data_IF_520337164159
#
_entry.id   IF_520337164159
#
_cell.length_a   1.000
_cell.length_b   1.000
_cell.length_c   1.000
_cell.angle_alpha   90.00
_cell.angle_beta   90.00
_cell.angle_gamma   90.00
#
_symmetry.space_group_name_H-M   'P 1'
#
loop_
_entity.id
_entity.type
_entity.pdbx_description
1 polymer ?
#
# COMPACT_ATOMS: atom_id res chain seq x y z
N UNK A 1 8.21 -9.97 12.68
CA UNK A 1 6.73 -10.45 13.53
C UNK A 1 5.73 -9.77 12.43
N UNK A 2 5.02 -10.05 11.77
CA UNK A 2 3.54 -9.43 11.25
C UNK A 2 2.59 -8.63 12.41
N UNK A 3 3.34 -7.39 12.75
CA UNK A 3 1.77 -6.85 13.82
C UNK A 3 0.25 -6.76 12.63
N UNK A 4 -0.68 -7.38 13.14
CA UNK A 4 -1.80 -7.41 12.90
C UNK A 4 -2.22 -5.78 12.40
N UNK A 5 -2.82 -5.69 11.03
CA UNK A 5 -3.25 -4.37 10.80
C UNK A 5 -4.88 -4.11 11.22
N UNK A 6 -4.66 -2.89 12.10
CA UNK A 6 -6.09 -2.91 12.99
C UNK A 6 -7.41 -3.21 11.89
N UNK A 7 -7.33 -2.74 11.18
CA UNK A 7 -8.59 -2.32 9.90
C UNK A 7 -8.80 -3.72 9.77
N UNK A 8 -8.10 -4.95 9.56
CA UNK A 8 -8.90 -6.23 9.74
C UNK A 8 -9.44 -7.03 10.73
N UNK A 9 -9.05 -6.12 11.89
CA UNK A 9 -9.53 -6.75 13.63
C UNK A 9 -10.82 -6.93 13.80
N UNK A 10 -11.23 -8.26 13.83
CA UNK A 10 -12.73 -8.66 13.96
C UNK A 10 -13.01 -8.16 15.65
N UNK A 11 -12.63 -7.71 16.21
CA UNK A 11 -12.77 -6.76 17.83
C UNK A 11 -13.05 -5.50 17.57
N UNK A 12 -12.21 -4.74 17.04
CA UNK A 12 -12.06 -3.38 16.51
C UNK A 12 -12.90 -3.10 15.59
N UNK A 13 -13.24 -3.95 14.10
CA UNK A 13 -14.49 -3.83 13.59
C UNK A 13 -16.22 -3.72 14.75
N UNK A 14 -16.26 -4.96 15.64
CA UNK A 14 -17.06 -5.27 16.21
C UNK A 14 -17.72 -3.67 17.26
N UNK A 15 -16.30 -3.28 17.96
CA UNK A 15 -16.47 -2.11 18.81
C UNK A 15 -16.88 -0.89 18.36
N UNK A 16 -16.02 -0.50 16.61
CA UNK A 16 -17.03 0.39 15.79
C UNK A 16 -17.92 0.59 15.57
N UNK A 17 -18.70 -0.43 15.18
CA UNK A 17 -20.50 -0.94 14.82
C UNK A 17 -21.09 -1.28 15.88
N UNK A 18 -20.80 -2.41 16.27
CA UNK A 18 -21.83 -3.29 17.43
C UNK A 18 -21.82 -2.26 18.96
N UNK A 19 -20.65 -1.87 18.89
CA UNK A 19 -20.50 -1.37 20.51
C UNK A 19 -20.21 0.47 20.26
N UNK A 20 -21.00 0.76 19.35
CA UNK A 20 -20.34 2.48 18.66
C UNK A 20 -20.57 3.49 20.04
N UNK A 21 -21.84 3.35 20.65
CA UNK A 21 -21.58 3.86 22.11
C UNK A 21 -20.44 4.05 22.95
N UNK A 22 -19.55 3.18 23.15
CA UNK A 22 -19.10 2.73 24.33
C UNK A 22 -17.70 2.97 23.49
N UNK A 23 -17.46 2.65 21.97
CA UNK A 23 -16.18 3.52 20.83
C UNK A 23 -15.95 4.82 21.06
N UNK A 24 -17.34 5.66 21.12
CA UNK A 24 -17.45 6.83 21.03
C UNK A 24 -17.34 7.40 21.78
N UNK A 25 -17.71 6.56 23.25
CA UNK A 25 -17.42 7.19 24.34
C UNK A 25 -15.51 7.57 25.00
N UNK A 26 -15.06 6.15 24.79
CA UNK A 26 -13.86 6.02 24.84
C UNK A 26 -12.98 6.99 23.84
N UNK A 27 -13.27 7.25 22.98
CA UNK A 27 -12.63 8.28 21.92
C UNK A 27 -13.02 9.82 22.47
N UNK A 28 -14.21 10.35 23.02
CA UNK A 28 -14.78 11.55 23.41
C UNK A 28 -13.34 11.42 24.73
N UNK A 29 -13.25 10.78 25.49
CA UNK A 29 -12.43 10.50 26.61
C UNK A 29 -10.96 10.65 26.70
N UNK A 30 -10.42 10.38 25.75
CA UNK A 30 -9.11 9.48 25.05
C UNK A 30 -8.96 8.90 26.05
N UNK A 31 -9.57 7.79 26.10
CA UNK A 31 -9.32 6.19 26.41
C UNK A 31 -8.63 5.48 25.93
N UNK A 32 -7.77 4.60 26.43
CA UNK A 32 -6.93 3.68 25.39
C UNK A 32 -8.19 2.56 25.46
N UNK A 33 -7.42 2.04 24.15
CA UNK A 33 -8.54 1.01 23.44
C UNK A 33 -7.24 -0.54 23.14
N UNK A 34 -7.51 -1.40 24.00
CA UNK A 34 -6.87 -2.31 24.09
C UNK A 34 -7.02 -3.29 23.03
N UNK A 35 -6.59 -3.62 21.92
CA UNK A 35 -6.75 -4.68 20.29
C UNK A 35 -6.52 -5.92 20.42
N UNK A 36 -6.87 -6.76 20.96
CA UNK A 36 -6.10 -8.45 21.28
C UNK A 36 -6.19 -8.51 19.81
N UNK A 37 -4.70 -9.32 18.87
CA UNK A 37 -4.43 -10.14 17.88
C UNK A 37 -5.68 -10.79 17.47
N UNK A 38 -5.95 -10.76 16.06
CA UNK A 38 -7.22 -11.51 15.45
C UNK A 38 -6.49 -13.00 15.82
N UNK A 39 -5.26 -13.66 15.67
CA UNK A 39 -5.01 -14.56 16.67
C UNK A 39 -5.48 -14.76 18.03
N UNK A 40 -5.77 -14.36 18.73
CA UNK A 40 -6.08 -14.51 20.00
C UNK A 40 -7.41 -13.94 20.21
N UNK A 41 -8.00 -13.79 19.35
CA UNK A 41 -9.51 -13.91 19.01
C UNK A 41 -10.20 -15.02 18.30
N UNK A 42 -9.36 -16.10 17.77
CA UNK A 42 -9.94 -17.10 17.48
C UNK A 42 -10.98 -18.07 18.81
N UNK A 43 -12.20 -18.23 18.05
CA UNK A 43 -12.95 -19.24 18.90
C UNK A 43 -13.78 -18.30 19.91
N UNK A 44 -13.53 -17.05 20.37
CA UNK A 44 -13.90 -16.10 21.21
C UNK A 44 -15.24 -15.43 20.67
N UNK A 45 -16.10 -15.00 21.45
CA UNK A 45 -17.52 -14.29 21.15
C UNK A 45 -17.13 -12.81 22.26
N UNK A 46 -17.07 -12.09 21.16
CA UNK A 46 -16.79 -10.80 21.68
C UNK A 46 -18.31 -10.13 22.24
N UNK A 47 -18.63 -10.16 23.58
CA UNK A 47 -19.31 -9.86 24.89
C UNK A 47 -19.18 -8.04 25.00
N UNK A 48 -20.33 -7.60 25.72
CA UNK A 48 -20.09 -6.10 26.79
C UNK A 48 -18.90 -6.38 27.25
N UNK A 49 -19.07 -7.10 28.22
CA UNK A 49 -18.09 -7.69 29.32
C UNK A 49 -16.72 -7.72 28.63
N UNK A 50 -16.18 -8.32 27.73
CA UNK A 50 -14.98 -8.27 26.66
C UNK A 50 -14.80 -7.00 26.45
N UNK A 51 -15.33 -6.27 25.65
CA UNK A 51 -15.18 -4.64 25.13
C UNK A 51 -15.21 -3.92 26.60
N UNK A 52 -15.57 -4.05 27.81
CA UNK A 52 -15.48 -3.38 28.62
C UNK A 52 -14.10 -3.40 29.44
N UNK A 53 -13.42 -4.75 29.60
CA UNK A 53 -12.49 -4.95 29.97
C UNK A 53 -11.21 -4.67 29.01
N UNK A 54 -11.35 -4.45 27.96
CA UNK A 54 -10.26 -4.18 26.63
C UNK A 54 -10.09 -2.36 26.53
N UNK A 55 -11.34 -2.02 27.33
CA UNK A 55 -11.00 -0.28 27.19
C UNK A 55 -10.75 0.71 28.74
N UNK A 56 -9.67 0.99 28.99
CA UNK A 56 -8.54 1.69 29.70
C UNK A 56 -8.75 3.10 29.72
N UNK A 57 -9.17 3.30 31.27
CA UNK A 57 -9.21 4.71 31.95
C UNK A 57 -7.80 5.04 32.67
N UNK A 58 -7.15 6.10 32.16
CA UNK A 58 -6.21 6.46 32.79
C UNK A 58 -6.76 7.03 34.73
N UNK A 59 -5.85 6.14 35.66
CA UNK A 59 -5.75 6.33 37.22
C UNK A 59 -5.26 8.01 37.25
N UNK A 60 -6.50 8.24 38.12
CA UNK A 60 -6.04 9.80 38.76
C UNK A 60 -4.78 9.69 39.86
N UNK A 61 -4.58 8.83 40.35
CA UNK A 61 -3.52 8.76 41.32
C UNK A 61 -2.27 8.21 41.06
N UNK A 62 -2.33 7.25 39.41
CA UNK A 62 -0.75 6.90 39.53
C UNK A 62 -0.96 6.62 37.87
N UNK A 63 0.43 7.61 37.16
CA UNK A 63 0.08 7.94 35.69
C UNK A 63 0.43 6.52 35.16
N UNK A 64 0.98 5.77 35.33
CA UNK A 64 1.16 4.12 34.65
C UNK A 64 0.23 3.44 34.38
N UNK A 65 -0.81 3.43 36.00
CA UNK A 65 -1.89 2.64 36.25
C UNK A 65 -3.54 2.87 35.34
N UNK A 66 -3.68 2.20 34.66
CA UNK A 66 -5.01 1.98 34.20
C UNK A 66 -6.22 1.05 34.34
N UNK A 67 -7.36 1.99 34.77
CA UNK A 67 -8.51 0.75 34.91
C UNK A 67 -9.80 0.01 33.83
N UNK A 68 -9.87 -1.05 33.86
CA UNK A 68 -11.13 -1.28 32.95
C UNK A 68 -12.38 -0.43 33.00
N UNK A 69 -13.05 -0.05 31.97
CA UNK A 69 -14.66 0.24 32.18
C UNK A 69 -15.53 -1.09 32.21
N UNK A 70 -15.61 -1.69 32.59
CA UNK A 70 -16.26 -2.77 33.68
C UNK A 70 -16.56 -2.64 34.61
N UNK A 71 -17.97 -2.94 35.11
CA UNK A 71 -18.77 -2.41 36.51
C UNK A 71 -17.55 -2.77 37.53
N UNK A 72 -17.73 -1.62 38.31
CA UNK A 72 -17.12 -1.01 39.60
C UNK A 72 -15.72 -1.25 39.09
N UNK A 73 -14.89 -0.96 38.04
CA UNK A 73 -13.43 -0.92 37.58
C UNK A 73 -12.83 -2.00 37.93
N UNK A 74 -13.18 -3.46 38.13
CA UNK A 74 -12.74 -3.94 39.05
C UNK A 74 -11.26 -4.19 38.53
N UNK A 75 -10.72 -4.04 37.33
CA UNK A 75 -9.44 -4.70 36.62
C UNK A 75 -8.50 -3.13 36.64
N UNK A 76 -7.55 -3.42 37.20
CA UNK A 76 -6.08 -2.64 37.14
C UNK A 76 -4.86 -2.44 36.68
N UNK A 77 -4.56 -2.29 35.55
CA UNK A 77 -3.95 -2.22 34.91
C UNK A 77 -2.18 -1.38 34.97
N UNK A 78 -0.81 -2.17 35.04
CA UNK A 78 0.17 -0.98 34.93
C UNK A 78 0.64 -1.07 34.35
N UNK A 79 0.91 -0.30 33.28
CA UNK A 79 1.93 -0.15 32.08
C UNK A 79 3.62 0.14 32.23
N UNK A 80 3.89 -1.03 32.09
CA UNK A 80 5.21 -1.29 32.06
C UNK A 80 6.23 -1.44 30.99
N UNK A 81 7.05 -0.55 30.37
CA UNK A 81 7.57 -0.53 29.03
C UNK A 81 6.48 -0.97 27.86
N UNK A 82 6.86 -2.14 27.06
CA UNK A 82 6.29 -2.98 26.41
C UNK A 82 5.09 -3.64 26.62
N UNK A 83 4.52 -3.78 28.00
CA UNK A 83 3.54 -4.82 28.53
C UNK A 83 2.73 -3.87 29.54
N UNK A 84 1.25 -4.53 29.21
CA UNK A 84 0.01 -4.31 30.85
C UNK A 84 0.22 -5.47 31.59
N UNK A 85 0.69 -5.22 32.55
CA UNK A 85 0.74 -6.21 33.69
C UNK A 85 -0.67 -5.49 34.98
N UNK A 86 -1.56 -6.90 34.44
CA UNK A 86 -2.64 -6.90 35.74
C UNK A 86 -2.25 -6.85 37.06
N UNK A 87 -2.67 -5.70 37.73
CA UNK A 87 -2.23 -5.65 39.20
C UNK A 87 -3.49 -6.05 40.07
N UNK A 88 -4.79 -5.63 39.58
CA UNK A 88 -5.73 -5.95 40.35
C UNK A 88 -7.10 -6.65 39.47
N UNK A 89 -7.66 -7.65 40.06
CA UNK A 89 -8.64 -8.35 39.31
C UNK A 89 -9.67 -8.65 40.48
N UNK A 90 -10.95 -9.49 40.90
CA UNK A 90 -11.71 -9.80 41.20
C UNK A 90 -11.36 -10.98 41.71
N UNK A 91 -11.32 -11.77 41.02
CA UNK A 91 -10.34 -13.38 41.38
C UNK A 91 -8.56 -13.31 41.80
N UNK A 92 -8.66 -13.96 42.67
CA UNK A 92 -7.07 -14.35 42.38
C UNK A 92 -6.31 -14.84 41.50
N UNK A 93 -5.60 -14.23 40.94
CA UNK A 93 -4.62 -14.77 40.27
C UNK A 93 -3.49 -14.97 40.80
N UNK A 94 -3.17 -16.32 40.40
CA UNK A 94 -1.60 -17.08 41.31
C UNK A 94 -0.39 -16.53 40.47
N UNK A 95 -0.47 -16.19 39.67
CA UNK A 95 0.41 -15.65 38.59
C UNK A 95 0.13 -14.25 37.86
N UNK A 96 1.60 -13.53 37.82
CA UNK A 96 1.31 -12.19 36.93
C UNK A 96 1.02 -12.59 35.88
N UNK A 97 -0.30 -12.03 35.83
CA UNK A 97 -0.57 -12.08 33.88
C UNK A 97 -0.06 -10.80 33.26
N UNK A 98 1.05 -10.75 32.44
CA UNK A 98 1.05 -9.65 31.81
C UNK A 98 0.56 -9.48 30.25
N UNK A 99 0.22 -8.86 29.34
CA UNK A 99 0.21 -8.34 28.19
C UNK A 99 1.06 -7.62 27.27
N UNK A 100 1.67 -8.78 26.35
CA UNK A 100 2.46 -7.55 25.65
C UNK A 100 1.81 -6.92 24.38
N UNK A 101 2.45 -5.62 24.24
CA UNK A 101 2.44 -4.95 23.41
C UNK A 101 2.87 -5.07 22.08
N UNK A 102 2.17 -5.49 20.66
CA UNK A 102 2.65 -5.96 19.44
C UNK A 102 3.04 -4.27 18.89
N UNK A 103 2.33 -3.69 18.92
CA UNK A 103 2.15 -2.22 18.37
C UNK A 103 1.28 -1.10 18.85
N UNK A 104 1.51 0.22 18.77
CA UNK A 104 0.94 1.23 18.82
C UNK A 104 0.29 1.98 18.37
N UNK A 105 -0.98 1.76 18.05
CA UNK A 105 -1.78 2.60 16.85
C UNK A 105 -1.70 4.69 17.18
N UNK A 106 -1.76 5.46 17.11
CA UNK A 106 -2.51 6.56 17.45
C UNK A 106 -3.64 7.24 16.27
N UNK A 107 -4.55 7.60 17.39
CA UNK A 107 -5.55 8.12 16.63
C UNK A 107 -6.80 9.77 17.08
N UNK A 108 -6.71 10.52 16.56
CA UNK A 108 -7.79 11.69 17.32
C UNK A 108 -8.96 11.72 17.24
N UNK A 109 -9.45 12.24 18.41
CA UNK A 109 -11.08 12.19 18.41
C UNK A 109 -11.22 13.93 17.64
N UNK A 110 -12.74 14.02 18.04
CA UNK A 110 -13.50 15.29 16.73
C UNK A 110 -13.04 16.64 17.24
N UNK A 111 -11.98 16.77 18.61
CA UNK A 111 -11.71 18.02 19.15
C UNK A 111 -10.00 17.87 19.52
N UNK A 112 -9.78 16.77 17.96
CA UNK A 112 -8.00 16.72 18.08
C UNK A 112 -7.39 16.81 18.89
N UNK A 113 -7.88 15.63 20.06
CA UNK A 113 -7.23 15.07 21.11
C UNK A 113 -6.69 14.10 20.93
N UNK A 114 -5.47 13.21 20.94
CA UNK A 114 -4.75 12.17 20.50
C UNK A 114 -5.14 11.46 21.79
N UNK A 115 -5.64 9.82 21.04
CA UNK A 115 -6.09 8.77 21.91
C UNK A 115 -5.17 7.74 21.11
N UNK A 116 -4.67 6.40 22.50
CA UNK A 116 -3.84 5.69 21.66
C UNK A 116 -4.49 4.18 21.50
N UNK A 117 -4.50 3.26 20.52
CA UNK A 117 -4.74 2.06 20.92
C UNK A 117 -3.81 1.01 20.73
N UNK A 118 -3.87 0.28 21.04
CA UNK A 118 -2.72 -0.68 22.08
C UNK A 118 -2.85 -2.29 20.83
N UNK A 119 -2.27 -2.46 20.30
CA UNK A 119 -2.90 -3.90 19.93
C UNK A 119 -1.97 -4.92 20.66
N UNK A 120 -2.81 -6.20 21.24
CA UNK A 120 -2.12 -6.91 22.28
C UNK A 120 -2.04 -8.01 21.70
N UNK A 121 -1.16 -8.45 22.59
CA UNK A 121 -0.85 -10.26 22.18
C UNK A 121 -1.59 -11.29 22.42
N UNK A 122 -2.41 -10.84 23.38
CA UNK A 122 -3.63 -11.48 23.69
C UNK A 122 -4.54 -10.80 24.52
N UNK A 123 -6.08 -11.18 25.15
CA UNK A 123 -6.96 -10.78 25.75
C UNK A 123 -6.26 -10.11 27.17
N UNK A 124 -6.85 -9.02 27.66
CA UNK A 124 -6.41 -8.37 29.14
C UNK A 124 -7.00 -9.11 29.92
N UNK A 125 -7.93 -10.17 30.18
CA UNK A 125 -8.38 -10.55 31.41
C UNK A 125 -8.32 -12.57 30.80
N UNK A 126 -7.59 -13.36 31.95
CA UNK A 126 -7.06 -14.40 31.73
C UNK A 126 -8.45 -15.51 31.14
N UNK A 127 -9.29 -14.98 31.62
CA UNK A 127 -10.70 -16.01 31.44
C UNK A 127 -11.20 -16.04 29.80
N UNK A 128 -10.26 -14.76 28.76
CA UNK A 128 -10.55 -15.23 27.23
C UNK A 128 -9.44 -15.95 26.93
N UNK A 129 -8.50 -16.49 27.81
CA UNK A 129 -7.47 -17.02 26.74
C UNK A 129 -7.99 -18.88 25.98
N UNK A 130 -7.70 -18.45 24.81
CA UNK A 130 -7.78 -19.67 24.01
C UNK A 130 -6.76 -20.41 24.51
N UNK A 131 -6.88 -22.01 24.18
CA UNK A 131 -6.18 -23.05 24.86
C UNK A 131 -5.07 -22.80 23.35
N UNK A 132 -4.22 -22.84 23.32
CA UNK A 132 -3.22 -23.04 22.28
C UNK A 132 -3.49 -24.37 21.08
N UNK A 133 -4.18 -23.35 20.17
CA UNK A 133 -4.78 -24.16 18.93
C UNK A 133 -2.67 -24.32 18.07
N UNK A 134 -2.46 -25.67 17.73
CA UNK A 134 -1.46 -25.79 16.93
C UNK A 134 -1.49 -24.58 16.03
N UNK A 135 -0.91 -23.74 15.84
CA UNK A 135 -0.35 -22.47 14.89
C UNK A 135 0.03 -22.93 13.21
N UNK A 136 -0.69 -23.87 12.41
CA UNK A 136 0.26 -23.84 11.47
C UNK A 136 0.67 -22.62 11.16
N UNK A 137 2.00 -22.08 11.46
CA UNK A 137 3.17 -21.24 11.40
C UNK A 137 2.75 -20.09 10.32
N UNK A 138 1.91 -20.09 9.90
CA UNK A 138 1.55 -18.89 8.95
C UNK A 138 1.59 -17.57 9.38
N UNK A 139 2.22 -17.26 9.85
CA UNK A 139 3.24 -15.62 9.99
C UNK A 139 1.94 -14.88 8.32
N UNK A 140 1.23 -14.31 8.51
CA UNK A 140 0.06 -14.05 7.77
C UNK A 140 1.13 -12.53 7.37
N UNK A 141 1.87 -13.30 6.37
CA UNK A 141 2.84 -12.15 5.76
C UNK A 141 1.84 -11.38 4.73
N UNK A 142 2.05 -10.00 4.37
CA UNK A 142 2.00 -8.97 3.97
C UNK A 142 2.49 -9.48 2.37
N UNK A 143 1.22 -9.43 1.21
CA UNK A 143 1.63 -9.86 -0.17
C UNK A 143 1.98 -9.02 -0.63
N UNK A 144 3.17 -8.33 -1.27
CA UNK A 144 3.96 -6.82 -1.75
C UNK A 144 4.46 -7.24 -3.24
N UNK A 145 4.32 -8.75 -3.84
CA UNK A 145 4.67 -9.71 -4.80
C UNK A 145 4.08 -10.61 -5.46
N UNK A 146 4.64 -10.67 -6.71
CA UNK A 146 3.64 -12.07 -7.27
C UNK A 146 4.87 -13.68 -6.45
N UNK A 147 6.08 -13.60 -6.39
CA UNK A 147 6.41 -14.23 -5.70
C UNK A 147 5.66 -14.49 -4.23
N UNK A 148 5.45 -13.72 -3.75
CA UNK A 148 4.76 -13.75 -2.20
C UNK A 148 3.38 -14.56 -2.27
N UNK A 149 2.46 -14.02 -3.61
CA UNK A 149 1.17 -14.69 -3.88
C UNK A 149 1.90 -16.18 -4.17
N UNK A 150 2.41 -16.31 -5.14
CA UNK A 150 2.38 -18.17 -5.54
C UNK A 150 2.89 -18.52 -3.92
N UNK A 151 3.98 -18.01 -2.75
CA UNK A 151 4.54 -18.73 -1.79
C UNK A 151 3.23 -18.74 -0.78
N UNK A 152 2.32 -17.95 -1.19
CA UNK A 152 1.13 -17.92 -0.02
C UNK A 152 0.03 -18.84 -0.34
N UNK A 153 0.21 -19.18 -2.01
CA UNK A 153 -0.95 -19.97 -2.42
C UNK A 153 -0.65 -21.39 -2.86
N UNK A 154 0.61 -21.63 -2.32
CA UNK A 154 1.63 -23.10 -2.92
C UNK A 154 1.52 -23.46 -1.04
N UNK A 155 1.34 -22.65 -0.07
CA UNK A 155 1.70 -22.89 1.19
C UNK A 155 1.44 -24.34 1.58
N UNK A 156 -0.26 -24.30 1.09
CA UNK A 156 -1.05 -25.13 1.13
C UNK A 156 -1.22 -26.21 0.16
N UNK A 157 -0.80 -27.70 0.77
CA UNK A 157 -1.12 -29.04 -0.03
C UNK A 157 -1.81 -29.25 -1.15
N UNK A 158 -3.22 -28.81 -0.63
CA UNK A 158 -4.73 -28.67 -1.26
C UNK A 158 -4.64 -27.77 -2.31
N UNK A 159 -4.13 -26.29 -2.06
CA UNK A 159 -4.42 -25.50 -2.88
C UNK A 159 -3.62 -25.80 -4.21
N UNK A 160 -2.51 -26.42 -4.24
CA UNK A 160 -1.86 -27.09 -5.42
C UNK A 160 -2.22 -27.81 -6.46
N UNK A 161 -3.01 -28.51 -5.70
CA UNK A 161 -4.24 -29.34 -6.39
C UNK A 161 -5.23 -29.39 -7.14
N UNK A 162 -5.65 -27.69 -6.79
CA UNK A 162 -6.73 -26.63 -7.45
C UNK A 162 -5.67 -25.78 -8.28
N UNK A 163 -4.91 -25.27 -7.94
CA UNK A 163 -4.05 -24.66 -8.94
C UNK A 163 -3.62 -25.00 -10.21
N UNK A 164 -3.38 -26.32 -10.25
CA UNK A 164 -2.75 -27.45 -11.18
C UNK A 164 -3.73 -27.50 -12.74
N UNK A 165 -5.22 -27.47 -11.87
CA UNK A 165 -6.36 -27.42 -12.65
C UNK A 165 -6.71 -25.83 -13.40
N UNK A 166 -5.73 -24.80 -13.08
CA UNK A 166 -6.20 -23.46 -12.97
C UNK A 166 -5.55 -23.45 -14.60
N UNK A 167 -4.40 -23.42 -14.62
CA UNK A 167 -3.62 -23.43 -15.69
C UNK A 167 -4.06 -23.50 -16.81
N UNK A 168 -4.45 -24.71 -17.28
CA UNK A 168 -4.69 -25.25 -18.52
C UNK A 168 -6.36 -24.51 -18.82
N UNK A 169 -7.28 -23.93 -17.80
CA UNK A 169 -8.33 -23.26 -17.52
C UNK A 169 -7.90 -21.62 -18.26
N UNK A 170 -6.84 -21.06 -17.32
CA UNK A 170 -6.36 -20.33 -17.86
C UNK A 170 -5.86 -19.75 -19.37
N UNK A 171 -5.50 -20.62 -19.49
CA UNK A 171 -4.74 -20.59 -20.83
C UNK A 171 -6.13 -20.68 -22.02
N UNK A 172 -7.02 -21.56 -21.78
CA UNK A 172 -8.36 -21.63 -22.75
C UNK A 172 -9.03 -20.73 -22.70
N UNK A 173 -8.95 -19.82 -21.38
CA UNK A 173 -10.04 -18.53 -21.38
C UNK A 173 -9.10 -17.67 -22.21
N UNK A 174 -7.72 -17.71 -22.31
CA UNK A 174 -7.05 -16.83 -23.30
C UNK A 174 -7.55 -16.68 -24.63
N UNK A 175 -7.43 -18.03 -25.30
CA UNK A 175 -8.26 -17.83 -26.65
C UNK A 175 -9.53 -17.55 -26.74
N UNK A 176 -10.13 -17.91 -25.45
CA UNK A 176 -11.73 -17.19 -25.76
C UNK A 176 -12.06 -16.00 -25.54
N UNK A 177 -10.80 -15.48 -25.03
CA UNK A 177 -11.18 -13.89 -24.83
C UNK A 177 -10.22 -12.85 -25.49
N UNK A 178 -10.07 -13.26 -26.80
CA UNK A 178 -9.39 -12.68 -28.25
C UNK A 178 -10.53 -11.93 -28.69
N UNK A 179 -11.61 -12.88 -28.87
CA UNK A 179 -12.60 -12.06 -29.56
C UNK A 179 -13.93 -11.07 -28.87
N UNK A 180 -14.16 -11.13 -27.63
CA UNK A 180 -14.45 -10.35 -26.89
C UNK A 180 -14.55 -9.25 -26.67
N UNK A 181 -15.40 -8.41 -26.03
CA UNK A 181 -15.12 -7.10 -25.55
C UNK A 181 -14.87 -6.89 -24.00
N UNK A 182 -14.12 -5.87 -24.25
CA UNK A 182 -13.52 -5.88 -22.51
C UNK A 182 -14.66 -5.87 -21.68
N UNK A 183 -15.84 -5.67 -21.66
CA UNK A 183 -16.64 -5.61 -20.69
C UNK A 183 -16.81 -7.25 -20.25
N UNK A 184 -17.04 -8.42 -21.15
CA UNK A 184 -17.12 -9.39 -21.48
C UNK A 184 -15.75 -10.00 -20.91
N UNK A 185 -14.85 -9.74 -21.01
CA UNK A 185 -13.54 -10.25 -20.60
C UNK A 185 -13.08 -10.05 -19.08
N UNK A 186 -13.92 -8.77 -18.80
CA UNK A 186 -14.01 -8.71 -17.22
C UNK A 186 -14.85 -9.48 -16.85
N UNK A 187 -15.99 -9.48 -17.04
CA UNK A 187 -16.83 -10.67 -16.34
C UNK A 187 -16.29 -11.78 -16.12
N UNK A 188 -15.63 -12.43 -17.35
CA UNK A 188 -15.36 -14.08 -17.41
C UNK A 188 -14.49 -14.24 -16.49
N UNK A 189 -13.24 -12.92 -16.43
CA UNK A 189 -12.17 -13.29 -15.74
C UNK A 189 -12.70 -13.17 -13.93
N UNK A 190 -13.38 -11.90 -13.17
CA UNK A 190 -13.90 -11.62 -12.47
C UNK A 190 -14.63 -13.53 -11.84
N UNK A 191 -15.63 -13.92 -12.89
CA UNK A 191 -15.98 -14.97 -12.68
C UNK A 191 -15.31 -16.47 -12.32
N UNK A 192 -14.02 -16.38 -13.17
CA UNK A 192 -12.91 -16.67 -12.87
C UNK A 192 -12.62 -17.20 -11.43
N UNK A 193 -11.91 -15.38 -11.29
CA UNK A 193 -11.34 -15.54 -9.83
C UNK A 193 -12.60 -15.79 -8.64
N UNK A 194 -13.42 -15.37 -8.26
CA UNK A 194 -14.42 -15.67 -7.79
C UNK A 194 -14.73 -17.03 -7.26
N UNK A 195 -14.87 -18.17 -8.65
CA UNK A 195 -14.82 -19.15 -8.47
C UNK A 195 -13.57 -20.23 -7.61
N UNK A 196 -12.73 -19.48 -8.27
CA UNK A 196 -11.45 -20.70 -7.52
C UNK A 196 -10.88 -19.67 -5.89
N UNK A 197 -11.58 -18.52 -5.86
CA UNK A 197 -11.24 -17.72 -4.71
C UNK A 197 -12.20 -18.66 -3.86
N UNK A 198 -13.45 -19.19 -3.96
CA UNK A 198 -14.59 -19.95 -3.20
C UNK A 198 -14.04 -21.53 -3.25
N UNK A 199 -13.44 -21.86 -4.12
CA UNK A 199 -13.22 -23.29 -4.15
C UNK A 199 -12.13 -23.32 -2.76
N UNK A 200 -10.58 -22.54 -2.86
CA UNK A 200 -9.65 -22.45 -1.98
C UNK A 200 -10.07 -22.27 -1.06
N UNK A 201 -11.00 -21.12 -0.90
CA UNK A 201 -11.51 -20.99 0.62
C UNK A 201 -12.18 -22.00 1.57
N UNK A 202 -13.18 -22.96 0.50
CA UNK A 202 -13.79 -23.75 1.36
C UNK A 202 -13.11 -25.13 1.90
N UNK A 203 -11.52 -25.03 1.20
CA UNK A 203 -10.67 -26.15 1.46
C UNK A 203 -10.07 -26.03 2.99
N UNK A 204 -10.32 -24.81 3.60
CA UNK A 204 -10.18 -24.79 4.74
C UNK A 204 -11.19 -24.93 5.66
N UNK A 205 -11.14 -24.95 7.37
CA UNK A 205 -11.60 -24.97 8.65
C UNK A 205 -12.88 -23.59 8.43
N UNK A 206 -13.72 -23.17 9.11
CA UNK A 206 -14.73 -22.16 8.98
C UNK A 206 -14.21 -21.47 10.17
N UNK A 207 -13.60 -21.49 10.66
CA UNK A 207 -12.67 -20.41 11.45
C UNK A 207 -11.74 -20.03 10.59
N UNK A 208 -10.83 -20.20 9.74
CA UNK A 208 -9.87 -19.73 8.44
C UNK A 208 -10.53 -19.17 7.86
N UNK A 209 -11.85 -19.59 7.66
CA UNK A 209 -13.05 -19.27 6.17
C UNK A 209 -13.63 -17.71 6.22
N UNK A 210 -14.00 -17.33 7.63
CA UNK A 210 -14.00 -16.19 8.51
C UNK A 210 -13.38 -15.67 8.70
N UNK A 211 -11.90 -15.69 8.52
CA UNK A 211 -10.89 -14.46 8.86
C UNK A 211 -10.63 -13.85 7.96
N UNK A 212 -11.00 -12.52 8.38
CA UNK A 212 -10.82 -11.34 7.31
C UNK A 212 -9.56 -11.11 6.64
N UNK A 213 -8.58 -11.37 7.50
CA UNK A 213 -7.36 -11.29 7.11
C UNK A 213 -7.07 -12.41 6.17
N UNK A 214 -7.18 -13.67 6.24
CA UNK A 214 -6.89 -14.89 5.15
C UNK A 214 -7.81 -14.30 4.41
N UNK A 215 -9.06 -14.14 4.41
CA UNK A 215 -9.51 -14.02 2.65
C UNK A 215 -9.12 -12.85 2.13
N UNK A 216 -8.92 -11.96 2.57
CA UNK A 216 -7.88 -10.91 2.32
C UNK A 216 -6.81 -11.21 1.50
N UNK A 217 -5.82 -12.05 2.10
CA UNK A 217 -4.50 -12.98 1.29
C UNK A 217 -4.49 -13.66 0.38
N UNK A 218 -5.96 -14.22 0.76
CA UNK A 218 -6.18 -15.31 -0.23
C UNK A 218 -6.86 -14.27 -1.73
N UNK A 219 -7.22 -13.42 -1.57
CA UNK A 219 -8.24 -12.74 -2.82
C UNK A 219 -6.88 -11.66 -3.30
N UNK A 220 -6.00 -11.28 -2.90
CA UNK A 220 -4.61 -10.68 -3.23
C UNK A 220 -3.53 -11.67 -4.24
N UNK A 221 -3.75 -12.92 -3.30
CA UNK A 221 -2.66 -13.86 -3.92
C UNK A 221 -3.35 -14.37 -5.45
N UNK A 222 -4.65 -14.41 -5.12
CA UNK A 222 -5.58 -15.33 -6.67
C UNK A 222 -5.61 -14.00 -7.64
N UNK A 223 -5.24 -12.68 -6.93
CA UNK A 223 -5.59 -11.56 -8.27
C UNK A 223 -4.03 -11.98 -9.18
N UNK A 224 -3.14 -11.86 -8.15
CA UNK A 224 -2.08 -11.58 -8.59
C UNK A 224 -1.58 -12.78 -9.35
N UNK A 225 -1.91 -14.27 -8.64
CA UNK A 225 -1.38 -15.61 -9.46
C UNK A 225 -2.13 -15.22 -10.95
N UNK A 226 -3.53 -14.92 -11.07
CA UNK A 226 -4.29 -15.14 -12.48
C UNK A 226 -4.10 -13.50 -13.26
N UNK A 227 -4.18 -12.51 -12.80
CA UNK A 227 -3.97 -11.41 -13.53
C UNK A 227 -2.25 -11.58 -14.35
N UNK A 228 -1.55 -11.53 -13.40
CA UNK A 228 0.00 -11.76 -14.24
C UNK A 228 0.54 -12.98 -15.33
N UNK A 229 -0.89 -14.56 -15.33
CA UNK A 229 -0.83 -14.79 -16.64
C UNK A 229 -1.79 -14.39 -17.52
N UNK A 230 -2.73 -13.29 -17.46
CA UNK A 230 -3.31 -12.75 -18.41
C UNK A 230 -3.04 -11.53 -18.69
N UNK A 231 -2.42 -11.16 -18.28
CA UNK A 231 -1.96 -9.59 -18.06
C UNK A 231 -1.76 -9.04 -19.97
N UNK A 232 -0.69 -10.25 -20.63
CA UNK A 232 -0.16 -9.73 -21.87
C UNK A 232 -1.23 -9.69 -22.53
N UNK A 233 -2.81 -10.43 -22.42
CA UNK A 233 -3.72 -10.28 -23.04
C UNK A 233 -4.32 -9.19 -22.95
N UNK A 234 -4.77 -8.57 -21.42
CA UNK A 234 -5.79 -8.19 -21.11
C UNK A 234 -5.48 -6.34 -21.24
N UNK A 235 -4.53 -6.59 -21.05
CA UNK A 235 -3.81 -5.23 -21.12
C UNK A 235 -2.91 -4.53 -22.18
N UNK A 236 -3.14 -5.88 -23.36
CA UNK A 236 -2.58 -5.43 -25.30
C UNK A 236 -4.36 -4.94 -25.61
N UNK A 237 -5.29 -5.43 -25.10
CA UNK A 237 -6.47 -5.14 -25.18
C UNK A 237 -7.36 -3.62 -24.82
N UNK A 238 -6.87 -3.54 -23.68
CA UNK A 238 -7.16 -2.20 -22.99
C UNK A 238 -6.08 -0.90 -23.80
N UNK A 239 -4.89 -1.54 -24.04
CA UNK A 239 -4.04 -0.33 -24.61
C UNK A 239 -4.56 0.18 -26.36
N UNK A 240 -5.58 -1.37 -26.52
CA UNK A 240 -5.91 -1.09 -28.47
C UNK A 240 -6.80 -0.20 -28.05
N UNK A 241 -7.70 -0.25 -26.81
CA UNK A 241 -9.14 0.44 -26.76
C UNK A 241 -8.72 2.01 -26.56
N UNK A 242 -7.82 2.35 -25.67
CA UNK A 242 -7.22 3.35 -25.19
C UNK A 242 -5.97 4.51 -25.91
N UNK A 243 -5.32 3.70 -26.87
CA UNK A 243 -4.55 3.97 -27.59
C UNK A 243 -4.79 5.55 -27.75
N UNK A 244 -5.88 6.10 -28.55
CA UNK A 244 -5.90 7.19 -28.72
C UNK A 244 -5.68 8.52 -27.86
N UNK A 245 -6.28 8.01 -26.20
CA UNK A 245 -6.26 8.86 -25.46
C UNK A 245 -4.79 8.71 -24.27
N UNK A 246 -4.39 7.94 -24.77
CA UNK A 246 -2.81 7.50 -24.59
C UNK A 246 -1.92 8.27 -25.41
N UNK A 247 -1.84 8.37 -26.55
CA UNK A 247 -1.65 9.49 -27.07
C UNK A 247 -1.62 10.20 -27.13
N UNK A 248 -3.10 10.91 -26.93
CA UNK A 248 -3.05 12.12 -26.70
C UNK A 248 -2.36 12.83 -24.83
N UNK A 249 -2.35 11.91 -24.10
CA UNK A 249 -1.96 12.43 -22.94
C UNK A 249 -0.58 12.40 -22.82
N UNK A 250 0.61 11.62 -23.52
CA UNK A 250 2.04 11.02 -23.79
C UNK A 250 2.28 12.14 -24.82
N UNK A 251 1.86 12.96 -25.47
CA UNK A 251 2.33 14.23 -26.48
C UNK A 251 2.03 15.13 -25.65
N UNK A 252 0.90 15.40 -25.03
CA UNK A 252 0.98 16.74 -23.99
C UNK A 252 2.31 16.42 -23.09
N UNK A 253 2.17 15.59 -22.25
CA UNK A 253 3.58 15.43 -21.19
C UNK A 253 4.13 15.63 -21.58
N UNK A 254 4.42 14.80 -23.29
CA UNK A 254 6.22 15.67 -23.90
C UNK A 254 6.50 16.86 -24.17
N UNK A 255 5.18 17.82 -24.39
CA UNK A 255 5.15 19.41 -24.91
C UNK A 255 5.63 19.87 -23.40
N UNK A 256 4.73 19.78 -22.19
CA UNK A 256 5.04 20.15 -21.10
C UNK A 256 6.27 20.24 -20.68
N UNK A 257 6.80 18.95 -20.67
CA UNK A 257 8.03 18.46 -20.18
C UNK A 257 9.61 19.54 -21.24
N UNK A 258 9.26 19.31 -22.30
CA UNK A 258 10.45 19.87 -23.15
C UNK A 258 10.24 21.63 -22.71
N UNK A 259 8.99 22.23 -22.29
CA UNK A 259 8.58 23.46 -21.83
C UNK A 259 9.38 24.09 -20.41
N UNK A 260 9.32 22.48 -19.92
CA UNK A 260 10.62 22.88 -18.44
C UNK A 260 9.28 23.22 -17.35
N UNK A 261 7.68 23.10 -17.34
CA UNK A 261 6.83 23.64 -16.50
C UNK A 261 7.26 23.33 -15.08
N UNK A 262 6.86 23.72 -14.10
CA UNK A 262 7.15 23.67 -13.03
C UNK A 262 5.48 24.25 -11.92
N UNK A 263 5.61 23.38 -11.17
CA UNK A 263 4.38 23.32 -10.21
C UNK A 263 3.68 24.30 -9.77
N UNK A 264 4.52 25.43 -9.65
CA UNK A 264 3.90 27.04 -9.42
C UNK A 264 3.23 27.80 -11.05
N UNK A 265 3.65 27.11 -11.96
CA UNK A 265 3.14 27.42 -13.13
C UNK A 265 1.74 26.62 -13.25
N UNK A 266 1.77 25.73 -12.68
CA UNK A 266 0.27 24.92 -12.67
C UNK A 266 -0.65 24.98 -11.40
N UNK A 267 -0.18 25.87 -10.35
CA UNK A 267 -1.04 26.97 -9.79
C UNK A 267 -0.41 26.12 -8.50
N UNK A 268 -0.11 25.34 -8.00
CA UNK A 268 0.62 24.85 -6.72
C UNK A 268 1.29 26.26 -5.80
N UNK A 269 1.05 26.41 -4.68
CA UNK A 269 1.78 27.61 -3.71
C UNK A 269 3.82 27.29 -4.12
N UNK A 270 3.89 28.83 -4.54
CA UNK A 270 5.54 28.86 -4.28
C UNK A 270 6.31 27.84 -3.65
N UNK A 271 5.81 27.91 -1.98
CA UNK A 271 6.60 27.27 -1.17
C UNK A 271 6.12 25.68 -1.26
N UNK A 272 5.99 25.29 -2.10
CA UNK A 272 4.82 23.57 -2.61
C UNK A 272 6.24 23.22 -4.19
N UNK A 273 6.29 24.29 -4.92
CA UNK A 273 6.93 23.52 -5.89
C UNK A 273 8.34 23.70 -5.98
N UNK A 274 8.98 22.45 -5.17
CA UNK A 274 9.69 21.36 -4.63
C UNK A 274 10.12 20.42 -6.30
N UNK A 275 11.45 20.38 -6.40
CA UNK A 275 11.95 18.80 -6.73
C UNK A 275 11.13 17.95 -6.19
N UNK A 276 10.88 16.44 -7.07
CA UNK A 276 9.72 15.76 -6.12
C UNK A 276 10.74 14.14 -7.16
N UNK A 277 11.80 14.08 -6.66
CA UNK A 277 11.97 12.59 -7.31
C UNK A 277 11.71 11.51 -7.08
N UNK A 278 11.69 10.87 -5.80
CA UNK A 278 11.11 9.81 -5.82
C UNK A 278 9.78 9.72 -5.87
N UNK A 279 8.69 10.30 -5.84
CA UNK A 279 7.67 10.18 -6.66
C UNK A 279 8.09 10.13 -7.94
N UNK A 280 8.58 10.74 -8.67
CA UNK A 280 8.88 10.72 -10.51
C UNK A 280 9.24 9.24 -10.51
N UNK A 281 10.04 8.73 -9.59
CA UNK A 281 10.66 7.27 -10.00
C UNK A 281 9.52 6.54 -9.73
N UNK A 282 8.73 6.02 -8.99
CA UNK A 282 7.91 5.47 -8.71
C UNK A 282 7.25 5.56 -9.49
N UNK A 283 6.49 6.48 -10.14
CA UNK A 283 5.70 6.49 -11.28
C UNK A 283 5.96 6.16 -12.08
N UNK A 284 7.16 6.44 -12.83
CA UNK A 284 7.79 5.59 -13.90
C UNK A 284 8.08 4.28 -14.37
N UNK A 285 7.81 3.71 -12.95
CA UNK A 285 7.80 2.32 -13.15
C UNK A 285 6.51 1.55 -13.65
N UNK A 286 5.23 2.34 -13.13
CA UNK A 286 4.19 2.07 -13.44
C UNK A 286 3.65 1.14 -14.87
N UNK A 287 3.88 0.90 -15.75
CA UNK A 287 3.65 0.35 -16.78
C UNK A 287 4.83 -0.94 -17.18
N UNK A 288 5.48 -1.05 -16.06
CA UNK A 288 6.32 -2.52 -15.84
C UNK A 288 5.45 -3.33 -14.95
N UNK A 289 4.83 -2.99 -14.31
CA UNK A 289 3.99 -3.91 -13.26
C UNK A 289 2.46 -4.09 -14.35
N UNK A 290 2.44 -5.35 -13.69
CA UNK A 290 1.42 -6.65 -14.35
C UNK A 290 -0.09 -6.46 -13.67
N UNK A 291 -0.29 -6.61 -12.02
CA UNK A 291 -1.37 -6.29 -11.63
C UNK A 291 -1.83 -5.68 -10.97
N UNK A 292 -3.27 -5.50 -11.23
CA UNK A 292 -4.02 -4.27 -11.05
C UNK A 292 -3.42 -3.64 -9.37
N UNK A 293 -3.72 -4.48 -8.89
CA UNK A 293 -3.27 -4.02 -7.03
C UNK A 293 -1.90 -3.91 -7.02
N UNK A 294 -0.83 -3.98 -7.73
CA UNK A 294 0.51 -3.77 -8.23
C UNK A 294 0.29 -2.44 -8.55
N UNK A 295 -0.12 -2.09 -9.78
CA UNK A 295 -0.64 -0.71 -10.32
C UNK A 295 -1.19 0.34 -9.34
N UNK A 296 -1.79 -0.07 -8.68
CA UNK A 296 -2.88 0.61 -7.47
C UNK A 296 -1.99 1.24 -6.41
N UNK A 297 -0.73 0.26 -5.74
CA UNK A 297 0.40 0.38 -4.88
C UNK A 297 1.26 1.30 -5.77
N UNK A 298 1.33 1.33 -6.67
CA UNK A 298 2.47 2.41 -7.13
C UNK A 298 1.70 3.69 -7.26
N UNK A 299 0.58 3.89 -7.46
CA UNK A 299 -0.13 5.20 -7.39
C UNK A 299 -0.29 5.83 -6.04
N UNK A 300 -0.51 4.73 -4.73
CA UNK A 300 -0.46 5.26 -3.71
C UNK A 300 0.55 5.57 -2.64
N UNK A 301 2.11 4.73 -3.33
CA UNK A 301 3.09 5.40 -2.89
C UNK A 301 3.70 6.24 -3.68
N UNK A 302 3.26 6.52 -4.65
CA UNK A 302 3.56 7.91 -5.39
C UNK A 302 2.99 9.01 -4.90
N UNK A 303 1.72 8.67 -4.08
CA UNK A 303 1.49 10.18 -3.31
C UNK A 303 1.83 10.19 -2.12
N UNK A 304 1.74 9.05 -1.25
CA UNK A 304 3.21 8.94 -0.14
C UNK A 304 4.19 9.78 -0.41
N UNK A 305 4.80 9.34 -1.27
CA UNK A 305 6.17 10.24 -1.74
C UNK A 305 5.98 11.54 -1.49
N UNK A 306 4.66 11.99 -2.53
CA UNK A 306 4.93 13.62 -2.71
C UNK A 306 4.79 14.15 -1.41
N UNK A 307 3.61 13.77 -0.71
CA UNK A 307 3.57 14.26 0.88
C UNK A 307 4.99 14.07 1.36
N UNK A 308 5.89 13.04 1.74
CA UNK A 308 6.95 12.83 2.43
C UNK A 308 8.25 13.76 1.91
N UNK A 309 8.23 13.64 0.99
CA UNK A 309 9.22 15.15 0.03
C UNK A 309 9.01 16.36 0.74
N UNK A 310 7.59 16.57 0.09
CA UNK A 310 7.31 18.06 0.76
C UNK A 310 7.51 18.05 2.27
N UNK A 311 6.94 17.42 2.99
CA UNK A 311 7.29 17.39 4.47
C UNK A 311 8.59 17.66 4.94
N UNK A 312 9.39 16.72 4.36
CA UNK A 312 10.74 17.00 4.03
C UNK A 312 11.26 18.54 3.85
N UNK A 313 10.52 19.34 2.96
CA UNK A 313 11.16 20.13 2.49
C UNK A 313 11.01 21.80 3.45
N UNK A 314 9.41 21.16 3.63
CA UNK A 314 9.01 22.71 4.71
C UNK A 314 10.02 22.34 6.29
N UNK A 315 10.13 21.20 6.54
CA UNK A 315 11.11 20.93 7.76
C UNK A 315 12.50 21.85 7.49
N UNK A 316 12.94 21.76 6.14
CA UNK A 316 14.34 21.81 5.79
C UNK A 316 14.36 23.47 6.13
N UNK A 317 13.24 24.18 5.44
CA UNK A 317 13.12 25.44 5.52
C UNK A 317 12.97 26.34 6.73
N UNK A 318 12.08 25.27 7.33
CA UNK A 318 11.63 25.90 9.28
C UNK A 318 12.57 25.77 9.89
N UNK A 319 13.66 24.74 9.53
CA UNK A 319 14.50 24.56 10.55
C UNK A 319 15.83 25.67 10.49
N UNK A 320 15.73 26.58 9.56
CA UNK A 320 16.02 27.95 9.08
C UNK A 320 15.89 29.39 9.73
N UNK A 321 14.39 28.96 10.06
CA UNK A 321 13.10 30.43 10.60
C UNK A 321 12.43 30.21 11.72
N UNK A 322 12.39 31.22 12.61
CA UNK A 322 12.24 31.28 14.23
C UNK A 322 10.97 29.87 13.94
N UNK A 323 11.04 29.46 15.77
CA UNK A 323 9.90 28.79 15.79
C UNK A 323 8.02 29.18 15.85
N UNK A 324 8.02 30.43 15.30
CA UNK A 324 6.52 31.09 15.23
C UNK A 324 5.58 30.84 14.46
N UNK A 325 6.19 30.10 12.84
CA UNK A 325 5.07 29.81 11.64
C UNK A 325 4.40 28.37 12.00
N UNK A 326 3.57 28.79 11.96
CA UNK A 326 2.23 27.90 11.91
C UNK A 326 2.76 26.64 10.68
N UNK A 327 3.00 25.07 10.82
CA UNK A 327 3.10 24.81 8.98
C UNK A 327 1.72 24.82 8.66
N UNK A 328 2.23 25.45 7.28
CA UNK A 328 0.99 25.00 6.02
C UNK A 328 0.06 23.72 6.23
N UNK A 329 -1.65 23.64 6.23
CA UNK A 329 -2.00 22.56 6.14
C UNK A 329 -1.93 22.09 4.53
N UNK A 330 -1.40 21.46 4.28
CA UNK A 330 -1.64 20.67 2.72
C UNK A 330 -3.00 20.26 2.74
N UNK A 331 -4.42 20.99 1.39
CA UNK A 331 -5.21 20.45 1.23
C UNK A 331 -5.33 19.59 0.03
N UNK A 332 -6.28 18.92 -0.17
CA UNK A 332 -5.88 18.02 -1.52
C UNK A 332 -6.34 18.69 -2.97
N UNK A 333 -6.31 20.01 -2.79
CA UNK A 333 -6.78 21.08 -4.22
C UNK A 333 -5.11 21.48 -4.31
N UNK A 334 -3.99 21.55 -2.95
CA UNK A 334 -2.48 21.69 -3.44
C UNK A 334 -1.50 20.90 -3.75
N UNK A 335 -2.51 19.27 -4.00
CA UNK A 335 -1.65 18.29 -4.14
C UNK A 335 -1.15 17.41 -6.21
N UNK A 336 -3.41 18.20 -6.20
CA UNK A 336 -3.28 18.12 -8.06
C UNK A 336 -1.90 18.47 -8.90
N UNK A 337 -1.69 20.09 -8.56
CA UNK A 337 -0.53 20.55 -9.37
C UNK A 337 0.41 19.82 -9.18
N UNK A 338 0.95 19.29 -7.87
CA UNK A 338 2.50 18.59 -7.91
C UNK A 338 1.90 17.17 -8.34
N UNK A 339 1.14 16.69 -8.00
CA UNK A 339 0.71 14.93 -9.10
C UNK A 339 1.10 15.36 -10.49
N UNK A 340 0.33 16.51 -10.99
CA UNK A 340 0.41 16.99 -12.57
C UNK A 340 1.92 16.84 -13.00
N UNK A 341 2.31 18.02 -11.86
CA UNK A 341 4.28 17.74 -12.44
C UNK A 341 4.97 16.37 -12.55
N UNK A 342 4.44 15.52 -11.24
CA UNK A 342 5.01 14.38 -11.02
C UNK A 342 4.76 13.71 -12.27
N UNK A 343 3.73 13.46 -12.96
CA UNK A 343 3.30 12.80 -14.12
C UNK A 343 3.89 13.58 -15.46
N UNK A 344 4.29 14.70 -15.48
CA UNK A 344 4.96 15.09 -16.74
C UNK A 344 6.16 14.65 -16.89
N UNK A 345 6.80 14.44 -15.55
CA UNK A 345 8.40 14.15 -15.22
C UNK A 345 8.22 12.69 -15.95
N UNK A 346 7.84 11.76 -14.94
CA UNK A 346 7.76 10.29 -15.27
C UNK A 346 7.34 10.07 -16.71
N UNK A 347 6.68 10.40 -17.63
CA UNK A 347 6.31 10.36 -18.99
C UNK A 347 5.52 8.99 -19.07
N UNK A 348 4.79 8.43 -18.19
CA UNK A 348 4.24 7.08 -18.24
C UNK A 348 3.35 6.91 -19.67
N UNK A 349 3.66 5.96 -20.47
CA UNK A 349 3.48 5.62 -21.68
C UNK A 349 1.72 5.07 -21.55
N UNK A 350 1.51 4.10 -21.37
CA UNK A 350 0.10 4.18 -21.20
C UNK A 350 -1.37 3.97 -20.11
N UNK A 351 -1.09 5.81 -19.79
CA UNK A 351 -1.63 6.31 -18.98
C UNK A 351 -2.96 5.87 -18.50
N UNK A 352 -3.89 6.48 -19.92
CA UNK A 352 -5.37 6.00 -19.44
C UNK A 352 -5.46 4.46 -19.39
N UNK A 353 -4.59 3.70 -20.72
CA UNK A 353 -5.04 2.52 -20.38
C UNK A 353 -4.89 1.63 -18.88
N UNK A 354 -3.48 2.33 -18.02
CA UNK A 354 -2.92 1.85 -16.57
C UNK A 354 -4.82 2.10 -15.69
N UNK A 355 -5.23 3.33 -15.97
CA UNK A 355 -6.06 3.71 -15.02
C UNK A 355 -7.02 3.04 -15.32
N UNK A 356 -7.49 2.80 -16.70
CA UNK A 356 -8.54 1.88 -17.20
C UNK A 356 -8.86 0.64 -16.61
N UNK A 357 -7.26 -0.10 -16.44
CA UNK A 357 -7.55 -1.46 -16.15
C UNK A 357 -7.16 -1.71 -14.59
N UNK A 358 -6.74 -0.61 -14.03
CA UNK A 358 -7.07 -1.08 -12.34
C UNK A 358 -8.43 -0.46 -12.07
N UNK A 359 -9.00 0.44 -12.49
CA UNK A 359 -10.75 0.29 -12.18
C UNK A 359 -11.58 -0.77 -12.93
N UNK A 360 -10.76 -1.67 -13.71
CA UNK A 360 -12.36 -2.30 -14.14
C UNK A 360 -11.67 -4.04 -13.84
N UNK A 361 -10.20 -4.40 -13.91
CA UNK A 361 -9.72 -5.35 -13.58
C UNK A 361 -9.10 -6.00 -12.06
N UNK A 362 -9.41 -4.91 -11.25
CA UNK A 362 -8.87 -5.10 -9.52
C UNK A 362 -10.16 -6.22 -9.23
N UNK A 363 -10.08 -6.90 -8.21
CA UNK A 363 -11.32 -7.98 -7.73
C UNK A 363 -10.77 -7.98 -6.43
N UNK A 364 -10.23 -7.12 -6.01
CA UNK A 364 -10.13 -6.96 -3.94
C UNK A 364 -11.40 -6.85 -3.19
N UNK A 365 -11.78 -7.96 -2.21
CA UNK A 365 -13.05 -8.30 -1.92
C UNK A 365 -13.12 -7.36 -0.63
N UNK A 366 -12.09 -6.03 -0.26
CA UNK A 366 -12.50 -5.74 1.18
C UNK A 366 -13.13 -4.15 0.31
N UNK A 367 -14.18 -3.77 1.00
CA UNK A 367 -14.55 -2.32 0.73
C UNK A 367 -14.27 -1.08 0.29
N UNK A 368 -12.73 -1.32 1.05
CA UNK A 368 -12.20 0.35 1.93
C UNK A 368 -12.18 0.81 0.20
N UNK A 369 -12.10 0.77 -1.11
CA UNK A 369 -11.73 0.92 -2.19
C UNK A 369 -12.78 1.18 -3.50
N UNK A 370 -13.82 1.74 -3.21
CA UNK A 370 -14.47 1.46 -4.23
C UNK A 370 -14.27 2.42 -5.66
N UNK A 371 -13.17 3.11 -5.46
CA UNK A 371 -11.93 3.27 -6.44
C UNK A 371 -11.24 4.42 -5.29
N UNK A 372 -10.09 3.63 -5.36
CA UNK A 372 -9.19 4.34 -4.21
C UNK A 372 -8.92 5.43 -4.34
N UNK A 373 -8.49 6.42 -2.96
CA UNK A 373 -8.22 7.69 -3.29
C UNK A 373 -7.19 8.14 -4.30
N UNK A 374 -6.16 7.38 -4.48
CA UNK A 374 -5.12 7.66 -5.06
C UNK A 374 -5.48 7.58 -6.93
N UNK A 375 -6.31 6.39 -6.90
CA UNK A 375 -7.04 6.14 -8.31
C UNK A 375 -8.05 7.12 -8.96
N UNK A 376 -8.92 7.83 -7.57
CA UNK A 376 -9.67 9.25 -8.13
C UNK A 376 -8.48 10.49 -8.32
N UNK A 377 -7.63 10.47 -7.26
CA UNK A 377 -6.65 11.51 -7.45
C UNK A 377 -5.92 11.83 -8.89
N UNK A 378 -5.38 10.59 -8.83
CA UNK A 378 -4.85 10.71 -10.16
C UNK A 378 -5.54 10.81 -11.34
N UNK A 379 -6.88 10.34 -11.50
CA UNK A 379 -8.01 10.57 -12.95
C UNK A 379 -8.17 12.26 -12.79
N UNK A 380 -8.40 12.68 -11.75
CA UNK A 380 -9.08 14.24 -11.55
C UNK A 380 -7.24 15.37 -11.87
N UNK A 381 -5.88 14.39 -11.80
CA UNK A 381 -4.65 15.15 -11.98
C UNK A 381 -5.02 14.98 -13.49
N UNK A 382 -4.84 13.79 -14.08
CA UNK A 382 -5.34 13.41 -15.94
C UNK A 382 -6.38 14.56 -16.51
N UNK A 383 -7.51 14.96 -15.99
CA UNK A 383 -8.20 15.60 -16.37
C UNK A 383 -7.72 17.14 -15.84
N UNK A 384 -7.01 17.48 -15.30
CA UNK A 384 -6.87 18.85 -15.34
C UNK A 384 -5.72 18.79 -16.36
N UNK A 385 -4.55 18.23 -16.34
CA UNK A 385 -3.37 18.28 -17.37
C UNK A 385 -4.40 18.17 -18.81
N UNK A 386 -4.98 17.71 -18.83
CA UNK A 386 -5.65 17.85 -20.64
C UNK A 386 -6.38 19.13 -20.23
N UNK A 387 -7.17 19.87 -19.09
CA UNK A 387 -7.31 21.32 -19.80
C UNK A 387 -6.34 22.20 -19.74
N UNK A 388 -4.91 22.11 -19.77
CA UNK A 388 -3.65 22.84 -19.77
C UNK A 388 -3.21 23.30 -21.15
N UNK A 389 -3.04 24.26 -21.57
CA UNK A 389 -2.77 24.70 -22.77
C UNK A 389 -1.10 25.42 -22.19
N UNK A 390 -0.20 24.72 -23.08
CA UNK A 390 1.16 24.70 -22.97
C UNK A 390 1.27 26.03 -23.22
N UNK A 391 0.79 27.14 -23.95
CA UNK A 391 0.57 28.47 -24.20
C UNK A 391 0.25 29.43 -23.46
N UNK A 392 -0.70 29.38 -22.48
CA UNK A 392 -1.82 30.08 -21.62
C UNK A 392 -0.95 29.38 -20.47
N UNK A 393 0.42 29.36 -20.06
CA UNK A 393 0.60 29.18 -18.40
C UNK A 393 1.28 29.94 -17.87
N UNK A 394 0.89 30.06 -16.71
CA UNK A 394 1.20 31.08 -15.43
C UNK A 394 3.03 31.19 -15.77
N UNK A 395 3.23 32.51 -15.55
CA UNK A 395 4.68 32.99 -15.51
C UNK A 395 5.36 32.35 -14.25
N UNK A 396 6.52 31.66 -14.78
CA UNK A 396 7.24 31.03 -13.78
C UNK A 396 7.63 32.05 -12.30
N UNK A 397 7.80 31.70 -11.10
CA UNK A 397 8.51 32.45 -10.14
C UNK A 397 9.65 32.11 -10.35
N UNK A 398 10.59 33.42 -10.01
CA UNK A 398 11.84 33.66 -9.84
C UNK A 398 12.65 32.45 -8.77
N UNK A 399 11.87 31.98 -8.08
CA UNK A 399 12.45 31.57 -6.37
C UNK A 399 12.20 29.71 -6.66
N UNK A 400 11.22 29.69 -7.91
CA UNK A 400 11.57 28.23 -7.82
C UNK A 400 12.71 27.69 -8.65
N UNK A 401 13.13 26.71 -7.98
CA UNK A 401 14.49 26.07 -8.43
C UNK A 401 13.87 25.17 -9.70
N UNK A 402 15.28 25.00 -10.66
CA UNK A 402 14.77 24.53 -12.09
C UNK A 402 14.68 22.87 -11.50
N UNK A 403 14.37 22.26 -12.98
CA UNK A 403 13.88 20.70 -13.07
C UNK A 403 14.73 20.04 -12.28
N UNK A 404 14.65 18.75 -11.69
CA UNK A 404 15.70 17.31 -11.29
C UNK A 404 16.50 17.43 -12.37
N UNK A 405 17.86 17.52 -11.90
CA UNK A 405 19.26 16.98 -12.67
C UNK A 405 18.94 15.52 -12.86
N UNK A 406 19.71 14.88 -14.06
CA UNK A 406 19.84 13.68 -13.60
C UNK A 406 21.13 13.20 -12.80
N UNK A 407 22.10 14.23 -12.10
CA UNK A 407 22.49 14.46 -10.62
C UNK A 407 21.61 13.75 -9.17
N UNK A 408 20.61 14.96 -9.30
CA UNK A 408 19.23 14.59 -8.42
C UNK A 408 18.81 13.33 -8.34
N UNK A 409 18.03 12.83 -9.56
CA UNK A 409 18.10 11.59 -9.85
C UNK A 409 19.03 10.34 -9.33
N UNK A 410 20.24 10.18 -9.69
CA UNK A 410 21.31 9.36 -9.20
C UNK A 410 21.51 9.92 -8.04
N UNK A 411 21.26 10.77 -7.18
CA UNK A 411 21.65 11.27 -5.76
C UNK A 411 20.44 10.35 -4.92
N UNK A 412 19.46 10.29 -4.98
CA UNK A 412 18.23 9.41 -4.93
C UNK A 412 18.44 7.57 -5.03
N UNK A 413 19.33 7.48 -5.73
CA UNK A 413 19.08 5.99 -5.83
C UNK A 413 20.27 5.85 -5.19
N UNK A 414 21.63 6.31 -5.23
CA UNK A 414 22.68 6.55 -4.84
C UNK A 414 22.64 6.63 -2.71
N UNK A 415 22.03 7.37 -2.60
CA UNK A 415 21.55 7.70 -0.94
C UNK A 415 20.37 6.52 -0.35
N UNK A 416 20.07 6.21 -1.21
CA UNK A 416 18.72 4.90 -1.13
C UNK A 416 20.07 3.60 -0.93
N UNK A 417 20.95 3.55 -1.46
CA UNK A 417 21.77 2.84 -1.53
C UNK A 417 23.22 3.20 -0.47
N UNK A 418 23.74 4.05 0.12
CA UNK A 418 24.39 4.14 1.10
C UNK A 418 23.56 4.80 2.59
N UNK A 419 22.45 4.28 2.34
CA UNK A 419 21.61 4.37 3.45
C UNK A 419 22.01 3.16 4.35
N UNK A 420 22.46 2.12 3.41
CA UNK A 420 22.45 0.24 3.40
C UNK A 420 24.17 0.21 3.81
N UNK A 421 24.88 0.86 3.56
CA UNK A 421 26.49 1.17 3.96
C UNK A 421 26.50 0.96 5.74
N UNK A 422 25.36 1.89 6.16
CA UNK A 422 25.82 2.22 7.26
C UNK A 422 25.34 1.39 8.07
N UNK A 423 24.91 0.24 7.49
CA UNK A 423 24.09 -0.72 8.15
C UNK A 423 25.15 -2.24 8.58
N UNK A 424 26.48 -1.94 7.70
CA UNK A 424 26.90 -3.09 7.93
C UNK A 424 27.84 -3.73 8.92
N UNK A 425 26.87 -4.09 9.92
CA UNK A 425 27.47 -5.10 11.05
C UNK A 425 26.06 -5.91 11.75
N UNK A 426 26.49 -7.33 11.36
CA UNK A 426 26.34 -8.88 12.13
C UNK A 426 25.16 -8.51 12.69
N UNK A 427 24.26 -9.43 11.02
CA UNK A 427 23.79 -10.95 11.44
C UNK A 427 22.57 -11.15 11.93
N UNK A 428 21.57 -10.90 12.35
CA UNK A 428 20.38 -12.28 12.75
C UNK A 428 19.16 -12.06 11.21
N UNK A 429 19.11 -13.17 10.75
CA UNK A 429 17.86 -13.68 9.59
C UNK A 429 16.68 -12.31 9.78
N UNK A 430 16.96 -11.44 9.23
CA UNK A 430 15.83 -10.53 8.90
C UNK A 430 14.78 -11.08 7.68
N UNK A 431 13.29 -11.04 7.75
CA UNK A 431 12.77 -11.26 6.82
C UNK A 431 12.81 -10.13 5.91
N UNK A 432 12.98 -10.40 3.97
CA UNK A 432 13.37 -9.84 3.22
C UNK A 432 12.31 -8.38 3.48
N UNK A 433 12.60 -7.41 3.16
CA UNK A 433 12.26 -5.68 3.38
C UNK A 433 11.41 -5.48 1.89
N UNK A 434 10.41 -4.62 1.51
CA UNK A 434 10.48 -3.84 0.70
C UNK A 434 11.17 -3.34 -0.19
N UNK A 435 12.32 -3.38 0.34
CA UNK A 435 13.76 -2.48 -0.61
C UNK A 435 14.07 -3.74 -1.47
N UNK A 436 14.28 -4.74 -1.02
CA UNK A 436 15.20 -5.89 -1.27
C UNK A 436 14.13 -6.76 -2.03
N UNK A 437 13.02 -6.31 -2.67
CA UNK A 437 12.46 -6.87 -3.51
C UNK A 437 12.62 -5.27 -4.85
N UNK A 438 12.46 -3.87 -4.39
CA UNK A 438 13.53 -2.88 -5.61
C UNK A 438 14.77 -3.23 -5.69
N UNK A 439 15.40 -4.27 -4.88
CA UNK A 439 16.69 -4.21 -5.66
C UNK A 439 16.24 -5.33 -6.63
N UNK A 440 15.87 -6.83 -6.41
CA UNK A 440 15.37 -7.12 -7.57
C UNK A 440 15.19 -7.12 -9.00
N UNK A 441 14.01 -5.78 -8.49
CA UNK A 441 13.38 -5.45 -10.18
C UNK A 441 14.24 -4.43 -10.05
N UNK A 442 15.35 -3.28 -9.98
CA UNK A 442 15.67 -2.60 -10.30
C UNK A 442 17.39 -3.79 -11.00
N UNK A 443 17.73 -4.39 -10.37
CA UNK A 443 18.75 -5.68 -10.81
C UNK A 443 18.20 -6.06 -12.86
N UNK A 444 16.70 -6.38 -12.31
CA UNK A 444 16.16 -6.97 -13.54
C UNK A 444 16.09 -6.36 -14.76
N UNK A 445 15.69 -4.37 -14.39
CA UNK A 445 15.54 -3.62 -15.11
C UNK A 445 16.83 -3.33 -15.97
N UNK A 446 18.01 -3.19 -14.93
CA UNK A 446 19.58 -3.18 -15.59
C UNK A 446 20.04 -4.23 -16.99
N UNK A 447 19.46 -5.63 -16.12
CA UNK A 447 20.02 -6.37 -17.24
C UNK A 447 19.19 -6.45 -18.44
N UNK A 448 17.91 -6.05 -18.09
CA UNK A 448 16.74 -5.65 -19.29
C UNK A 448 17.37 -4.41 -20.40
N UNK A 449 17.49 -3.37 -19.93
CA UNK A 449 18.10 -2.32 -20.54
C UNK A 449 19.25 -2.36 -21.48
N UNK A 450 20.53 -3.35 -20.58
CA UNK A 450 21.88 -3.62 -20.96
C UNK A 450 21.68 -4.71 -22.14
N UNK A 451 20.85 -5.58 -22.09
CA UNK A 451 20.52 -6.24 -23.28
C UNK A 451 20.01 -5.43 -24.35
N UNK A 452 18.97 -4.87 -24.32
CA UNK A 452 18.19 -4.27 -25.74
C UNK A 452 19.30 -3.16 -25.82
N UNK A 453 20.43 -3.03 -25.10
CA UNK A 453 21.32 -1.87 -25.59
C UNK A 453 22.68 -2.79 -26.59
N UNK A 454 22.88 -3.69 -26.13
CA UNK A 454 23.78 -4.73 -27.01
C UNK A 454 23.40 -5.20 -28.02
N UNK A 455 21.40 -5.95 -28.14
CA UNK A 455 20.85 -5.82 -29.57
C UNK A 455 21.11 -4.78 -30.66
N UNK A 456 20.26 -3.73 -29.76
CA UNK A 456 21.02 -2.49 -30.76
C UNK A 456 22.41 -2.05 -31.13
N UNK A 457 23.20 -2.53 -30.29
CA UNK A 457 24.56 -2.15 -30.78
C UNK A 457 25.28 -3.23 -32.16
N UNK A 458 24.73 -4.49 -31.68
CA UNK A 458 24.98 -5.64 -32.63
C UNK A 458 24.12 -5.17 -34.37
N UNK A 459 23.10 -4.66 -33.90
CA UNK A 459 22.26 -3.95 -35.36
C UNK A 459 22.60 -3.07 -35.58
N UNK A 460 23.14 -2.15 -35.09
CA UNK A 460 23.93 -0.98 -35.70
C UNK A 460 25.53 -1.50 -36.86
N UNK A 461 26.20 -2.02 -35.80
CA UNK A 461 27.59 -2.92 -36.29
C UNK A 461 27.42 -3.52 -37.80
N UNK A 462 25.90 -4.51 -37.53
CA UNK A 462 25.67 -5.56 -39.08
C UNK A 462 25.38 -3.99 -40.28
N UNK A 463 25.33 -2.76 -40.19
CA UNK A 463 24.24 -2.65 -41.23
C UNK A 463 25.82 -1.63 -41.66
N UNK A 464 26.40 -1.51 -40.84
CA UNK A 464 27.54 -0.40 -40.98
C UNK A 464 28.32 -1.16 -42.11
N UNK A 465 28.77 -2.47 -41.81
CA UNK A 465 29.66 -3.41 -42.52
C UNK A 465 28.86 -3.67 -43.79
N UNK A 466 27.67 -3.81 -43.93
CA UNK A 466 26.94 -4.01 -45.37
C UNK A 466 26.71 -3.05 -46.54
N UNK A 467 26.97 -1.96 -45.95
CA UNK A 467 27.22 -0.50 -46.58
C UNK A 467 28.51 -0.10 -47.05
N UNK A 468 29.47 -0.66 -46.48
CA UNK A 468 30.72 -0.71 -47.19
C UNK A 468 31.13 -1.36 -48.51
N UNK A 469 30.31 -2.19 -48.47
CA UNK A 469 30.69 -3.15 -49.89
C UNK A 469 30.02 -2.84 -51.08
N UNK A 470 29.67 -1.86 -50.95
CA UNK A 470 28.62 -1.00 -52.65
C UNK A 470 29.16 0.01 -53.34
N UNK A 471 30.09 0.55 -53.36
CA UNK A 471 31.30 2.06 -53.43
C UNK A 471 32.71 1.65 -53.74
N UNK A 472 32.80 0.48 -54.54
CA UNK A 472 34.48 0.63 -55.11
C UNK A 472 34.42 -0.20 -56.65
#
# INVERSE_FOLDING_TARGET
>A
MATDEIEYNAYYHTLQNKFRRKYEQALSRCWMICVPCSRALRGLNITEEFVELHILRPSPSFSSHYASTDEGSSHIFELNGDSLILHKAPVQIAEKYAVKILSVESGYNKEYQQYKILITDKPLSPKYQSQPVEDDGIQLRKINSLADAVGFLTHFPVHIEVLIKLGPELQQLCSSLLSDSLQVVREKVHDTMSCYWMTLLKTHPLDRQRDAHFQNLLSISLENFIMSRLHDLVFQMVCNKHNEDDAQILGLVKELASAGVTADQLGAPEDFAIPLPAAVVELASLDSLNCPVDKLSCLRTTLDLILAELKGAIVDAHSVLSKDSQMPTLMTDDLIPLLVTVIIQAKPLHMASNLYYMENFQWTLSPSDATSFSLVTFKAAIQELLTLKPKELRPRSEKVRRELRLEDLMKVTVEVGQRFERSGERREEIPISPLDRQMERITAMIEASTQDLNDETLHLTEDVDQNKHVTG
#
